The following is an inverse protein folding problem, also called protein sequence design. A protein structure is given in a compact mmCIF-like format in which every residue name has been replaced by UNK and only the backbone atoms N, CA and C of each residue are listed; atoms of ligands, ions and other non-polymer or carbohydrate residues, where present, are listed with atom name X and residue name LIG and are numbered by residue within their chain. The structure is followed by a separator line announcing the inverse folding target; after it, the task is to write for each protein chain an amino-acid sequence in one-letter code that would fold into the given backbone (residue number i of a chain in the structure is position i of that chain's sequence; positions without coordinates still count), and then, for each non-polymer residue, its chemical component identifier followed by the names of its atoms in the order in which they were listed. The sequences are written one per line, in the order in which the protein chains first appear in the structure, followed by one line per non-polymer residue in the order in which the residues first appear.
data_IF_894255089722
#
_entry.id   IF_894255089722
#
_cell.length_a   1.000
_cell.length_b   1.000
_cell.length_c   1.000
_cell.angle_alpha   90.00
_cell.angle_beta   90.00
_cell.angle_gamma   90.00
#
_symmetry.space_group_name_H-M   'P 1'
#
loop_
_entity.id
_entity.type
_entity.pdbx_description
1 polymer ?
#
# COMPACT_ATOMS: atom_id res chain seq x y z
N UNK A 1 6.85 4.57 -32.21
CA UNK A 1 7.47 3.90 -31.55
C UNK A 1 6.80 2.86 -31.47
N UNK A 2 6.70 1.70 -32.27
CA UNK A 2 6.25 0.64 -32.37
C UNK A 2 6.33 -0.47 -31.27
N UNK A 3 5.09 -0.67 -30.14
CA UNK A 3 5.30 -1.08 -29.07
C UNK A 3 5.45 -2.65 -29.36
N UNK A 4 6.25 -3.28 -29.39
CA UNK A 4 6.83 -4.73 -29.42
C UNK A 4 5.94 -5.15 -28.01
N UNK A 5 5.27 -6.26 -28.24
CA UNK A 5 5.00 -7.16 -27.03
C UNK A 5 6.44 -7.84 -26.45
N UNK A 6 7.27 -7.94 -26.91
CA UNK A 6 9.01 -8.26 -26.64
C UNK A 6 9.54 -7.11 -25.76
N UNK A 7 8.94 -5.95 -25.52
CA UNK A 7 10.07 -4.54 -25.44
C UNK A 7 9.46 -4.53 -23.59
N UNK A 8 8.42 -4.70 -22.97
CA UNK A 8 7.94 -4.74 -22.19
C UNK A 8 8.25 -5.73 -20.76
N UNK A 9 9.06 -6.74 -21.71
CA UNK A 9 9.80 -7.95 -20.72
C UNK A 9 11.28 -7.43 -20.19
N UNK A 10 11.91 -6.18 -20.58
CA UNK A 10 13.46 -5.77 -20.40
C UNK A 10 13.49 -5.07 -19.21
N UNK A 11 13.93 -5.66 -18.14
CA UNK A 11 13.79 -5.04 -17.12
C UNK A 11 14.24 -3.26 -17.33
N UNK A 12 15.05 -2.69 -18.03
CA UNK A 12 14.85 -1.27 -18.32
C UNK A 12 13.89 -0.65 -18.52
N UNK A 13 12.70 -1.19 -19.40
CA UNK A 13 11.41 -1.00 -19.52
C UNK A 13 10.84 -0.78 -18.16
N UNK A 14 10.54 -2.01 -17.77
CA UNK A 14 10.31 -2.05 -15.98
C UNK A 14 10.51 -0.85 -15.56
N UNK A 15 11.96 -0.65 -15.59
CA UNK A 15 12.15 0.08 -14.82
C UNK A 15 11.70 1.74 -14.82
N UNK A 16 11.69 1.94 -16.14
CA UNK A 16 11.64 3.40 -16.58
C UNK A 16 9.76 3.50 -16.51
N UNK A 17 9.14 2.55 -16.01
CA UNK A 17 7.81 2.43 -15.71
C UNK A 17 7.41 2.72 -14.25
N UNK A 18 8.01 2.10 -13.16
CA UNK A 18 7.83 2.21 -12.04
C UNK A 18 9.01 3.49 -11.80
N UNK A 19 9.68 3.79 -12.44
CA UNK A 19 10.12 5.13 -12.48
C UNK A 19 9.37 6.92 -12.61
N UNK A 20 8.81 6.47 -13.62
CA UNK A 20 7.63 7.21 -13.94
C UNK A 20 6.43 7.36 -12.79
N UNK A 21 6.06 6.43 -12.30
CA UNK A 21 5.01 5.22 -11.29
C UNK A 21 5.61 6.50 -9.60
N UNK A 22 6.88 6.10 -9.35
CA UNK A 22 7.59 6.71 -8.36
C UNK A 22 7.60 7.73 -8.45
N UNK A 23 7.85 8.60 -9.13
CA UNK A 23 7.52 10.71 -9.81
C UNK A 23 6.03 11.06 -9.38
N UNK A 24 5.29 10.03 -9.66
CA UNK A 24 3.86 10.87 -9.87
C UNK A 24 2.34 10.14 -8.97
N UNK A 25 3.14 8.99 -8.19
CA UNK A 25 1.83 8.10 -7.52
C UNK A 25 2.38 8.73 -6.02
N UNK A 26 1.10 10.21 -5.73
CA UNK A 26 1.00 10.81 -4.04
C UNK A 26 -0.39 10.27 -3.89
N UNK A 27 -0.93 10.33 -2.70
CA UNK A 27 -1.92 10.24 -1.64
C UNK A 27 -1.99 9.02 -0.56
N UNK A 28 -0.38 8.22 -0.69
CA UNK A 28 -0.44 6.97 -0.05
C UNK A 28 -0.53 5.70 -0.41
N UNK A 29 -1.00 4.60 0.18
CA UNK A 29 -0.99 2.87 -0.34
C UNK A 29 -2.04 2.61 -1.06
N UNK A 30 -3.55 3.20 -0.79
CA UNK A 30 -4.98 3.03 -1.25
C UNK A 30 -4.57 4.06 -2.98
N UNK A 31 -3.94 5.24 -2.86
CA UNK A 31 -3.43 5.57 -4.04
C UNK A 31 -2.86 5.05 -5.22
N UNK A 32 -1.22 4.28 -4.65
CA UNK A 32 -0.76 3.70 -5.20
C UNK A 32 -1.14 2.94 -6.21
N UNK A 33 -2.14 1.69 -5.20
CA UNK A 33 -2.05 0.47 -5.93
C UNK A 33 -3.63 1.26 -7.04
N UNK A 34 -4.52 2.38 -6.43
CA UNK A 34 -5.01 2.86 -7.31
C UNK A 34 -4.34 3.62 -9.06
N UNK A 35 -3.30 3.69 -8.65
CA UNK A 35 -1.80 4.40 -9.94
C UNK A 35 -1.41 2.88 -10.92
N UNK A 36 -1.47 1.77 -9.55
CA UNK A 36 -0.74 0.56 -10.22
C UNK A 36 -2.03 0.07 -11.42
N UNK A 37 -3.35 -0.01 -10.37
CA UNK A 37 -4.56 -0.62 -11.41
C UNK A 37 -4.94 0.22 -13.11
N UNK A 38 -4.51 1.36 -12.77
CA UNK A 38 -4.47 2.35 -14.14
C UNK A 38 -3.44 1.98 -14.83
N UNK A 39 -2.29 1.80 -14.31
CA UNK A 39 -1.22 1.27 -15.35
C UNK A 39 -1.40 -0.01 -16.05
N UNK A 40 -1.24 -0.64 -14.77
CA UNK A 40 -0.65 -2.52 -15.33
C UNK A 40 -2.20 -2.89 -15.75
N UNK A 41 -3.45 -2.69 -15.50
CA UNK A 41 -4.55 -3.46 -15.68
C UNK A 41 -5.47 -2.64 -17.17
N UNK A 42 -5.63 -1.15 -17.12
CA UNK A 42 -6.42 -0.72 -17.52
C UNK A 42 -5.22 0.19 -19.44
N UNK A 43 -4.55 0.34 -18.91
CA UNK A 43 -3.23 0.98 -20.17
C UNK A 43 -2.36 -0.04 -20.61
N UNK A 44 -2.03 -1.05 -19.59
CA UNK A 44 -0.96 -1.99 -20.41
C UNK A 44 -1.32 -3.42 -20.86
N UNK A 45 -2.57 -3.52 -20.07
CA UNK A 45 -3.21 -4.78 -19.72
C UNK A 45 -2.30 -5.95 -19.48
N UNK A 46 -0.87 -5.45 -19.08
CA UNK A 46 -0.30 -6.75 -18.04
C UNK A 46 -1.09 -7.52 -17.46
N UNK A 47 -1.96 -7.48 -16.67
CA UNK A 47 -3.04 -8.28 -15.97
C UNK A 47 -4.49 -7.98 -15.78
N UNK A 48 -5.10 -8.98 -15.90
CA UNK A 48 -6.50 -8.55 -15.36
C UNK A 48 -7.08 -7.71 -14.61
N UNK A 49 -8.56 -7.40 -14.01
CA UNK A 49 -8.88 -6.90 -12.99
C UNK A 49 -8.92 -8.17 -11.71
N UNK A 50 -8.99 -9.67 -12.30
CA UNK A 50 -8.70 -10.19 -11.26
C UNK A 50 -7.76 -10.95 -11.14
N UNK A 51 -6.78 -11.21 -11.62
CA UNK A 51 -5.39 -11.31 -11.49
C UNK A 51 -4.66 -10.07 -10.53
N UNK A 52 -5.21 -8.90 -10.90
CA UNK A 52 -4.78 -7.53 -10.26
C UNK A 52 -5.01 -7.91 -8.29
N UNK A 53 -6.66 -8.08 -8.54
CA UNK A 53 -7.21 -8.07 -7.03
C UNK A 53 -6.31 -9.06 -6.31
N UNK A 54 -6.12 -10.21 -7.32
CA UNK A 54 -5.67 -11.92 -6.59
C UNK A 54 -4.22 -11.43 -5.81
N UNK A 55 -3.39 -10.29 -6.77
CA UNK A 55 -2.32 -10.02 -6.63
C UNK A 55 -1.83 -8.95 -5.15
N UNK A 56 -3.06 -7.64 -4.77
CA UNK A 56 -3.37 -7.34 -4.10
C UNK A 56 -3.77 -7.98 -2.54
N UNK A 57 -4.48 -8.68 -3.07
CA UNK A 57 -4.93 -9.26 -1.61
C UNK A 57 -3.58 -9.81 -1.12
N UNK A 58 -3.07 -10.94 -1.85
CA UNK A 58 -1.69 -11.50 -1.77
C UNK A 58 -0.64 -10.89 -0.89
N UNK A 59 -0.41 -9.80 -1.51
CA UNK A 59 0.25 -8.38 -1.11
C UNK A 59 -0.13 -7.76 0.03
N UNK A 60 -1.51 -7.86 0.36
CA UNK A 60 -1.66 -7.18 1.68
C UNK A 60 -1.72 -8.45 2.68
N UNK A 61 -1.69 -9.75 1.97
CA UNK A 61 -1.12 -10.72 3.21
C UNK A 61 0.11 -10.69 3.87
N UNK A 62 0.95 -10.40 3.01
CA UNK A 62 2.22 -10.24 3.68
C UNK A 62 3.04 -9.38 4.18
N UNK A 63 4.06 -9.31 5.46
CA UNK A 63 4.26 -8.06 6.16
C UNK A 63 4.59 -7.06 5.39
N UNK A 64 4.24 -5.87 5.38
CA UNK A 64 5.03 -4.69 4.72
C UNK A 64 4.22 -3.69 3.70
N UNK A 65 4.99 -3.23 3.41
CA UNK A 65 3.81 -1.69 2.51
C UNK A 65 3.39 -2.65 1.00
N UNK A 66 1.92 -2.63 1.16
CA UNK A 66 1.22 -4.15 -0.32
C UNK A 66 1.65 -2.86 -1.28
N UNK A 67 1.50 -1.59 -1.51
CA UNK A 67 2.38 -1.15 -3.01
C UNK A 67 3.52 -1.47 -3.28
N UNK A 68 4.66 -1.49 -2.75
CA UNK A 68 5.93 -2.03 -2.90
C UNK A 68 5.93 -3.18 -3.10
N UNK A 69 5.30 -3.97 -2.23
CA UNK A 69 5.12 -5.56 -2.82
C UNK A 69 4.46 -5.66 -3.76
N UNK A 70 3.16 -4.99 -3.96
CA UNK A 70 2.47 -5.39 -5.69
C UNK A 70 3.30 -4.82 -6.58
N UNK A 71 3.98 -3.69 -6.69
CA UNK A 71 5.05 -3.59 -7.78
C UNK A 71 6.56 -4.37 -7.90
N UNK A 72 7.07 -4.83 -7.12
CA UNK A 72 8.04 -5.91 -6.64
C UNK A 72 7.33 -7.25 -7.82
N UNK A 73 5.66 -8.02 -7.39
CA UNK A 73 5.85 -8.69 -7.74
C UNK A 73 5.36 -8.50 -9.28
N UNK A 74 4.49 -7.48 -9.52
CA UNK A 74 4.57 -7.13 -11.02
C UNK A 74 6.24 -7.15 -11.55
N UNK A 75 7.33 -6.46 -11.37
CA UNK A 75 8.47 -6.27 -11.82
C UNK A 75 9.01 -7.85 -11.87
N UNK A 76 8.45 -8.59 -10.99
CA UNK A 76 9.27 -10.20 -11.33
C UNK A 76 8.27 -10.76 -11.95
N UNK A 77 7.13 -10.91 -12.42
CA UNK A 77 6.23 -11.61 -13.21
C UNK A 77 6.77 -10.90 -14.70
N UNK A 78 7.21 -9.55 -14.75
CA UNK A 78 7.38 -9.27 -16.27
C UNK A 78 8.67 -9.51 -16.67
N UNK A 79 9.92 -9.41 -16.02
CA UNK A 79 10.85 -9.82 -16.30
C UNK A 79 11.75 -10.55 -15.22
N UNK A 80 10.94 -11.46 -14.64
CA UNK A 80 12.01 -12.71 -13.63
C UNK A 80 12.81 -11.25 -12.63
N UNK A 81 13.51 -11.48 -12.01
CA UNK A 81 14.07 -11.09 -10.67
C UNK A 81 15.10 -10.10 -10.77
N UNK A 82 15.53 -9.72 -12.22
CA UNK A 82 15.85 -8.34 -12.66
C UNK A 82 14.96 -7.16 -12.89
N UNK A 83 13.84 -7.86 -13.33
CA UNK A 83 12.63 -6.90 -13.20
C UNK A 83 11.50 -6.85 -11.75
N UNK A 84 11.89 -7.23 -10.92
CA UNK A 84 11.63 -7.17 -10.10
C UNK A 84 12.79 -5.93 -9.12
N UNK A 85 13.52 -6.08 -9.34
CA UNK A 85 14.69 -5.29 -8.90
C UNK A 85 14.77 -3.69 -9.24
N UNK A 86 14.20 -3.74 -10.70
CA UNK A 86 13.93 -2.94 -11.51
C UNK A 86 12.99 -2.00 -10.96
N UNK A 87 11.65 -2.86 -10.83
CA UNK A 87 10.78 -2.46 -10.01
C UNK A 87 11.16 -1.70 -8.68
N UNK A 88 11.78 -2.28 -8.12
CA UNK A 88 11.83 -1.56 -6.78
C UNK A 88 12.51 -0.53 -7.19
N UNK A 89 13.97 -0.51 -7.82
CA UNK A 89 14.73 0.88 -8.08
C UNK A 89 13.53 1.95 -8.58
N UNK A 90 13.25 2.05 -9.56
CA UNK A 90 12.32 2.64 -10.51
C UNK A 90 11.29 3.48 -9.33
N UNK A 91 10.60 2.56 -8.54
CA UNK A 91 9.81 3.22 -7.45
C UNK A 91 10.28 3.83 -6.33
N UNK A 92 11.43 3.27 -5.77
CA UNK A 92 12.11 3.66 -4.80
C UNK A 92 12.84 4.61 -4.89
N UNK A 93 13.80 4.85 -5.68
CA UNK A 93 14.82 5.35 -5.70
C UNK A 93 15.03 6.99 -5.71
N UNK A 94 13.96 7.77 -6.62
CA UNK A 94 13.43 8.99 -6.60
C UNK A 94 13.27 9.98 -5.46
N UNK A 95 12.32 9.09 -4.53
CA UNK A 95 12.00 9.31 -3.16
C UNK A 95 13.93 9.57 -2.21
N UNK A 96 14.31 8.29 -2.68
CA UNK A 96 15.95 8.19 -1.73
C UNK A 96 16.47 9.71 -2.06
N UNK A 97 16.78 9.42 -3.09
CA UNK A 97 17.83 10.49 -3.75
C UNK A 97 17.20 12.18 -3.19
N UNK A 98 15.88 12.10 -3.59
CA UNK A 98 15.42 13.26 -3.08
C UNK A 98 15.50 13.84 -1.22
N UNK A 99 15.31 12.63 -0.41
CA UNK A 99 15.53 12.86 0.31
C UNK A 99 17.40 12.74 1.01
N UNK A 100 18.07 12.20 0.44
CA UNK A 100 19.62 12.47 0.69
C UNK A 100 20.05 13.34 0.31
N UNK A 101 19.76 13.98 -1.07
CA UNK A 101 19.85 15.45 -1.81
C UNK A 101 19.48 16.64 -0.58
N UNK A 102 17.80 16.31 -0.26
CA UNK A 102 17.94 16.71 0.92
C UNK A 102 18.65 17.45 2.31
N UNK A 103 18.96 16.03 2.81
CA UNK A 103 19.93 16.02 4.30
C UNK A 103 21.08 16.41 3.79
N UNK A 104 21.96 16.22 2.68
CA UNK A 104 23.28 16.29 1.92
C UNK A 104 23.08 18.51 2.18
N UNK A 105 22.27 18.72 1.42
CA UNK A 105 21.65 20.26 1.66
C UNK A 105 21.81 21.09 2.75
N UNK A 106 20.95 20.59 3.81
CA UNK A 106 21.29 20.61 5.10
C UNK A 106 21.94 20.30 6.12
N UNK A 107 22.81 19.54 5.32
CA UNK A 107 24.15 19.20 6.35
C UNK A 107 25.38 20.55 5.87
N UNK A 108 25.41 21.04 4.81
CA UNK A 108 26.32 22.11 4.09
C UNK A 108 25.62 23.58 4.23
N UNK A 109 24.21 23.65 4.59
CA UNK A 109 23.67 24.84 3.97
C UNK A 109 22.89 25.01 5.35
N UNK A 110 23.04 24.21 6.67
CA UNK A 110 22.21 24.00 7.89
C UNK A 110 22.12 25.31 8.57
N UNK A 111 23.09 26.10 8.63
CA UNK A 111 23.81 27.77 9.30
C UNK A 111 22.46 28.51 9.00
N UNK A 112 22.18 28.22 7.79
CA UNK A 112 21.35 29.71 7.04
C UNK A 112 20.15 28.83 7.32
N UNK A 113 19.84 27.95 7.76
CA UNK A 113 18.51 27.67 8.01
C UNK A 113 17.86 27.81 9.06
N UNK A 114 16.67 28.34 9.58
CA UNK A 114 16.53 28.83 10.53
C UNK A 114 16.31 27.16 11.69
N UNK A 115 16.46 27.55 13.09
CA UNK A 115 16.12 26.35 13.59
C UNK A 115 14.89 26.31 14.01
N UNK A 116 14.07 27.20 13.86
CA UNK A 116 11.99 26.61 13.95
C UNK A 116 11.68 26.46 12.56
N UNK A 117 11.90 26.74 11.08
CA UNK A 117 12.16 26.16 9.97
C UNK A 117 12.02 24.52 10.25
N UNK A 118 13.74 24.00 11.02
CA UNK A 118 13.67 22.45 10.77
C UNK A 118 12.97 21.68 12.19
N UNK A 119 12.69 22.91 13.37
CA UNK A 119 11.76 22.11 14.11
C UNK A 119 10.20 21.67 13.90
N UNK A 120 9.57 23.07 13.18
CA UNK A 120 8.40 22.85 12.07
C UNK A 120 8.33 21.87 11.39
N UNK A 121 9.44 21.64 10.75
CA UNK A 121 9.00 20.15 9.79
C UNK A 121 9.42 18.95 10.26
N UNK A 122 9.97 18.74 11.51
CA UNK A 122 9.91 17.64 12.83
C UNK A 122 8.70 17.53 13.17
N UNK A 123 7.78 18.45 13.71
CA UNK A 123 6.29 18.44 13.78
C UNK A 123 5.37 18.18 12.91
N UNK A 124 5.85 18.36 11.98
CA UNK A 124 4.80 18.01 10.23
C UNK A 124 5.08 16.60 9.89
N UNK A 125 6.64 16.07 10.30
CA UNK A 125 6.80 14.50 10.05
C UNK A 125 6.12 13.97 10.92
N UNK A 126 5.98 14.45 12.20
CA UNK A 126 5.41 13.58 13.32
C UNK A 126 3.69 13.20 13.11
N UNK A 127 2.97 14.59 12.62
CA UNK A 127 1.87 14.51 11.91
C UNK A 127 1.41 13.66 10.50
N UNK A 128 2.29 14.04 10.40
CA UNK A 128 2.33 12.72 8.91
C UNK A 128 2.30 11.69 9.52
N UNK A 129 3.45 11.35 9.94
CA UNK A 129 3.38 9.78 10.59
C UNK A 129 2.30 9.00 11.40
N UNK A 130 1.67 9.92 12.36
CA UNK A 130 0.63 9.71 12.86
C UNK A 130 -0.04 9.14 12.06
N UNK A 131 -0.86 10.00 11.59
CA UNK A 131 -1.91 9.65 10.58
C UNK A 131 -1.77 8.61 9.53
N UNK A 132 -0.58 8.02 9.19
CA UNK A 132 -0.36 7.04 8.47
C UNK A 132 -0.82 5.88 9.36
N UNK A 133 -0.04 5.82 10.83
CA UNK A 133 -0.73 4.98 12.02
C UNK A 133 -1.85 4.76 12.27
N UNK A 134 -2.78 5.98 12.24
CA UNK A 134 -3.79 6.01 12.48
C UNK A 134 -4.59 5.19 11.27
N UNK A 135 -4.41 5.76 10.20
CA UNK A 135 -5.28 4.82 9.17
C UNK A 135 -4.61 3.42 9.23
N UNK A 136 -3.93 2.59 9.66
CA UNK A 136 -3.12 1.04 9.59
C UNK A 136 -3.71 1.00 10.70
N UNK A 137 -3.98 1.13 11.81
CA UNK A 137 -5.03 0.99 13.38
C UNK A 137 -6.10 0.42 12.66
N UNK A 138 -6.85 1.51 12.21
CA UNK A 138 -8.26 1.08 11.35
C UNK A 138 -8.90 0.52 11.56
N UNK A 139 -7.16 -0.21 10.32
CA UNK A 139 -8.18 -1.48 9.29
C UNK A 139 -7.67 -2.53 9.67
N UNK A 140 -6.57 -2.81 11.00
CA UNK A 140 -5.99 -3.78 11.58
C UNK A 140 -5.99 -4.23 12.92
N UNK A 141 -6.43 -3.39 13.48
CA UNK A 141 -7.20 -3.37 15.18
C UNK A 141 -8.44 -3.16 15.48
N UNK A 142 -9.53 -4.09 14.56
CA UNK A 142 -10.85 -4.20 14.48
C UNK A 142 -11.23 -4.55 15.57
N UNK A 143 -10.56 -5.52 16.49
CA UNK A 143 -11.08 -5.76 17.54
C UNK A 143 -10.31 -5.94 18.67
N UNK A 144 -10.82 -6.05 20.21
CA UNK A 144 -9.94 -5.32 21.25
C UNK A 144 -9.15 -6.21 21.80
N UNK A 145 -8.95 -7.35 21.18
CA UNK A 145 -7.55 -8.51 21.63
C UNK A 145 -6.66 -7.69 20.59
N UNK A 146 -7.07 -7.15 19.07
CA UNK A 146 -5.97 -6.63 17.99
C UNK A 146 -5.22 -5.38 18.91
N UNK A 147 -6.09 -4.75 19.52
CA UNK A 147 -5.84 -3.36 20.19
C UNK A 147 -5.10 -3.64 21.54
N UNK A 148 -5.11 -4.70 21.78
CA UNK A 148 -4.50 -4.86 23.28
C UNK A 148 -2.74 -5.67 22.76
N UNK A 149 -2.72 -6.54 21.71
CA UNK A 149 -1.69 -7.21 21.09
C UNK A 149 -0.99 -6.00 20.78
N UNK A 150 -1.64 -4.77 19.94
CA UNK A 150 -0.61 -4.01 19.43
C UNK A 150 -0.47 -2.72 20.18
N UNK A 151 -0.55 -2.58 21.34
CA UNK A 151 -0.56 -1.50 22.54
C UNK A 151 0.36 -2.41 23.09
N UNK A 152 0.55 -3.69 23.44
CA UNK A 152 1.40 -4.73 24.38
C UNK A 152 2.70 -4.41 23.65
N UNK A 153 2.75 -4.57 22.42
CA UNK A 153 3.72 -4.88 20.91
C UNK A 153 4.42 -3.69 21.11
N UNK A 154 3.66 -2.33 21.03
CA UNK A 154 4.29 -0.87 21.19
C UNK A 154 5.11 -0.72 22.39
N UNK A 155 4.34 -0.90 23.37
CA UNK A 155 5.08 -0.53 24.78
C UNK A 155 6.49 -1.25 24.71
N UNK A 156 6.46 -2.69 24.17
CA UNK A 156 7.95 -3.45 24.69
C UNK A 156 8.72 -3.07 23.37
N UNK A 157 8.13 -2.48 22.17
CA UNK A 157 9.50 -2.07 21.18
C UNK A 157 9.93 -0.79 21.55
N UNK A 158 8.64 0.08 22.54
CA UNK A 158 9.92 1.17 22.52
C UNK A 158 10.54 1.38 23.99
N UNK A 159 10.50 0.37 25.08
CA UNK A 159 10.94 0.22 26.08
C UNK A 159 12.48 -1.45 25.60
N UNK A 160 12.78 -1.58 24.85
CA UNK A 160 13.49 -2.39 23.90
C UNK A 160 13.76 -2.21 22.81
N UNK A 161 14.33 -0.75 22.58
CA UNK A 161 14.55 -0.59 21.16
C UNK A 161 15.65 -1.06 20.45
N UNK A 162 15.60 -2.66 20.20
CA UNK A 162 16.64 -3.83 19.90
C UNK A 162 16.35 -4.63 18.21
N UNK A 163 16.78 -4.34 17.19
CA UNK A 163 16.10 -5.28 16.12
C UNK A 163 15.92 -6.91 16.32
N UNK A 164 16.73 -7.50 17.09
CA UNK A 164 16.10 -9.04 17.69
C UNK A 164 14.74 -8.37 18.56
N UNK A 165 14.34 -7.50 19.86
CA UNK A 165 13.32 -7.48 19.98
C UNK A 165 12.09 -7.00 19.36
N UNK A 166 12.56 -6.27 18.08
CA UNK A 166 11.08 -6.13 17.04
C UNK A 166 11.10 -7.43 16.66
N UNK A 167 11.96 -8.30 16.42
CA UNK A 167 11.57 -9.88 15.55
C UNK A 167 11.01 -10.63 16.38
N UNK A 168 11.99 -10.87 17.86
CA UNK A 168 10.80 -11.35 18.98
C UNK A 168 9.24 -10.96 19.40
N UNK A 169 9.33 -9.64 19.31
CA UNK A 169 7.47 -9.19 19.28
C UNK A 169 7.18 -9.54 17.81
N UNK A 170 7.65 -9.88 17.54
CA UNK A 170 6.50 -9.50 15.81
C UNK A 170 6.47 -11.27 16.11
N UNK A 171 7.36 -12.20 16.61
CA UNK A 171 6.91 -13.79 16.32
C UNK A 171 6.21 -14.23 17.51
N UNK A 172 5.81 -13.33 18.64
CA UNK A 172 5.58 -13.60 20.04
C UNK A 172 3.85 -13.33 19.47
N UNK A 173 3.48 -12.35 19.04
CA UNK A 173 2.33 -11.89 19.35
C UNK A 173 1.77 -12.09 17.81
N UNK A 174 2.30 -12.63 16.77
CA UNK A 174 1.75 -13.58 15.98
C UNK A 174 1.48 -15.01 15.92
N UNK A 175 2.49 -15.86 17.36
CA UNK A 175 1.82 -16.72 17.73
C UNK A 175 0.51 -16.94 18.87
N UNK A 176 0.42 -15.42 19.49
CA UNK A 176 -0.30 -15.46 20.72
C UNK A 176 -1.74 -15.01 19.76
N UNK A 177 -1.81 -14.42 18.48
CA UNK A 177 -2.45 -14.55 17.66
C UNK A 177 -3.39 -15.01 16.89
N UNK A 178 -2.36 -16.11 16.72
CA UNK A 178 -2.81 -17.78 16.01
C UNK A 178 -3.30 -18.44 17.14
N UNK A 179 -2.56 -18.28 18.33
CA UNK A 179 -3.63 -19.32 19.28
C UNK A 179 -4.36 -18.69 19.99
N UNK A 180 -4.99 -17.59 20.42
CA UNK A 180 -6.06 -17.05 20.72
C UNK A 180 -6.84 -16.42 19.97
N UNK A 181 -6.98 -16.29 19.08
CA UNK A 181 -8.16 -16.20 17.50
C UNK A 181 -8.94 -17.31 17.13
N UNK A 182 -8.57 -18.48 16.97
CA UNK A 182 -8.82 -20.18 16.78
C UNK A 182 -9.57 -20.10 15.66
N UNK A 183 -9.15 -19.18 14.73
CA UNK A 183 -9.97 -19.00 13.58
C UNK A 183 -8.70 -20.13 12.54
N UNK A 184 -10.38 -21.17 12.04
CA UNK A 184 -9.43 -21.27 10.72
C UNK A 184 -8.84 -20.08 9.95
N UNK A 185 -7.95 -20.00 9.01
CA UNK A 185 -7.26 -18.62 8.78
C UNK A 185 -8.51 -18.32 7.42
N UNK A 186 -9.24 -17.35 8.19
CA UNK A 186 -10.50 -17.17 7.25
C UNK A 186 -9.83 -15.62 6.74
N UNK A 187 -9.28 -15.46 5.83
CA UNK A 187 -9.28 -14.92 4.42
C UNK A 187 -9.66 -13.16 5.14
N UNK A 188 -9.33 -12.17 5.37
CA UNK A 188 -9.52 -10.96 5.29
C UNK A 188 -10.45 -10.66 4.28
N UNK A 189 -11.51 -9.97 4.56
CA UNK A 189 -12.85 -9.14 3.53
C UNK A 189 -12.02 -8.46 2.90
N UNK A 190 -11.80 -9.40 1.93
CA UNK A 190 -11.45 -8.61 0.06
C UNK A 190 -12.85 -7.82 -0.40
N UNK A 191 -13.96 -8.29 -0.14
CA UNK A 191 -14.79 -8.50 -0.52
C UNK A 191 -15.69 -6.63 -0.60
N UNK A 192 -14.51 -5.83 -0.07
CA UNK A 192 -14.94 -4.36 0.03
C UNK A 192 -14.73 -4.07 -1.40
N UNK A 193 -13.42 -4.29 -2.09
CA UNK A 193 -12.75 -3.67 -3.26
C UNK A 193 -13.77 -4.35 -4.24
N UNK A 194 -14.59 -5.77 -4.16
CA UNK A 194 -15.25 -6.38 -5.06
C UNK A 194 -16.25 -5.65 -5.23
N UNK A 195 -16.65 -5.14 -4.03
CA UNK A 195 -18.12 -4.13 -4.59
C UNK A 195 -17.82 -2.74 -5.62
N UNK A 196 -16.50 -2.36 -5.09
CA UNK A 196 -15.90 -1.38 -6.11
C UNK A 196 -15.19 -1.50 -7.33
N UNK A 197 -15.19 -2.65 -7.98
CA UNK A 197 -14.63 -3.36 -9.10
C UNK A 197 -16.18 -4.27 -9.76
N UNK A 198 -17.00 -4.43 -9.08
CA UNK A 198 -18.39 -4.82 -9.79
C UNK A 198 -18.59 -3.93 -10.94
N UNK A 199 -18.73 -4.42 -12.45
CA UNK A 199 -19.14 -3.71 -13.69
C UNK A 199 -20.31 -4.05 -13.97
N UNK A 200 -21.32 -3.20 -12.99
CA UNK A 200 -22.83 -3.72 -13.03
C UNK A 200 -23.60 -2.50 -12.58
N UNK A 201 -23.66 -0.76 -12.84
CA UNK A 201 -24.41 0.36 -12.81
C UNK A 201 -24.27 0.96 -14.13
N UNK A 202 -24.01 0.01 -15.47
CA UNK A 202 -24.58 0.82 -16.75
C UNK A 202 -25.19 -0.20 -17.56
N UNK A 203 -26.42 -0.54 -17.53
CA UNK A 203 -27.38 -1.32 -18.63
C UNK A 203 -26.94 -0.93 -20.07
N UNK A 204 -26.88 -1.25 -21.02
CA UNK A 204 -26.55 -0.77 -22.16
C UNK A 204 -27.91 -0.95 -22.74
N UNK A 205 -28.81 0.57 -22.92
CA UNK A 205 -30.22 0.17 -23.05
C UNK A 205 -30.83 1.93 -22.71
N UNK A 206 -30.32 2.23 -22.07
CA UNK A 206 -31.40 3.64 -21.21
C UNK A 206 -31.65 5.00 -21.40
N UNK A 207 -31.78 5.42 -23.03
CA UNK A 207 -31.69 6.61 -23.57
C UNK A 207 -33.16 7.43 -22.72
N UNK A 208 -33.20 7.37 -21.11
CA UNK A 208 -34.26 8.23 -20.74
C UNK A 208 -33.38 9.30 -19.69
N UNK A 209 -33.18 10.10 -19.44
CA UNK A 209 -33.05 11.26 -18.28
C UNK A 209 -33.83 11.21 -17.25
N UNK A 210 -33.06 11.17 -15.98
CA UNK A 210 -33.09 11.25 -14.68
C UNK A 210 -31.64 11.61 -13.96
N UNK A 211 -31.84 12.87 -13.74
CA UNK A 211 -30.81 13.48 -12.53
C UNK A 211 -31.16 12.71 -11.17
N UNK A 212 -29.91 12.77 -10.69
CA UNK A 212 -28.93 12.84 -9.40
C UNK A 212 -30.63 12.60 -8.25
N UNK A 213 -30.24 11.53 -7.44
CA UNK A 213 -30.29 11.34 -6.02
C UNK A 213 -29.52 10.97 -5.02
N UNK A 214 -29.04 12.01 -3.86
CA UNK A 214 -27.86 11.56 -3.41
C UNK A 214 -28.59 10.59 -1.92
N UNK A 215 -27.78 9.71 -1.70
CA UNK A 215 -28.03 9.35 -0.43
C UNK A 215 -29.16 7.73 -0.26
N UNK A 216 -29.20 6.43 -0.57
CA UNK A 216 -29.15 5.33 -0.49
C UNK A 216 -28.23 4.19 -0.75
N UNK A 217 -27.29 4.00 0.61
CA UNK A 217 -26.57 2.91 1.00
C UNK A 217 -27.27 1.90 1.90
N UNK A 218 -28.17 1.58 2.10
CA UNK A 218 -28.48 0.67 2.73
C UNK A 218 -27.65 -0.48 3.41
N UNK A 219 -26.96 -0.61 4.54
CA UNK A 219 -26.39 -1.88 4.68
C UNK A 219 -27.39 -2.54 5.63
N UNK A 220 -27.60 -3.52 4.37
CA UNK A 220 -28.55 -4.83 4.93
C UNK A 220 -27.53 -5.77 5.60
N UNK A 221 -27.28 -5.09 6.84
CA UNK A 221 -26.75 -6.23 7.62
C UNK A 221 -27.46 -7.59 7.93
N UNK A 222 -27.05 -9.07 7.54
CA UNK A 222 -28.01 -10.27 7.42
C UNK A 222 -27.05 -11.05 8.89
N UNK A 223 -27.95 -11.41 9.78
CA UNK A 223 -27.82 -11.62 11.26
C UNK A 223 -27.45 -13.54 11.13
N UNK A 224 -26.46 -13.96 10.64
CA UNK A 224 -26.76 -15.23 10.93
C UNK A 224 -25.30 -15.92 10.82
N UNK A 225 -24.18 -15.29 12.18
CA UNK A 225 -23.47 -16.37 12.66
C UNK A 225 -23.07 -14.97 14.49
N UNK A 226 -23.58 -15.61 14.75
CA UNK A 226 -23.24 -15.92 16.66
C UNK A 226 -22.49 -17.71 16.43
#
# INVERSE_FOLDING_TARGET
MTNNPTDDSRPWSVFLIFLRLGLTSFGGPIAHLGYFRAEFVTRRRWLSERSYADLVALCQFLPGPASSQVGIAVGLSRAGYSGALAAWAGFTLPSAIALILFALGISSYGDYVSQGALHGLKVVAVAVVAQAVWGMARNLCTDGLRVTIMAIATCVVLLVPSAWGQVGVIAIAGTVAKLAMRQPFVLFKGLTFQKLCLPGAFRPGDHHNKMLRPGLCVVHASPQYL
#
